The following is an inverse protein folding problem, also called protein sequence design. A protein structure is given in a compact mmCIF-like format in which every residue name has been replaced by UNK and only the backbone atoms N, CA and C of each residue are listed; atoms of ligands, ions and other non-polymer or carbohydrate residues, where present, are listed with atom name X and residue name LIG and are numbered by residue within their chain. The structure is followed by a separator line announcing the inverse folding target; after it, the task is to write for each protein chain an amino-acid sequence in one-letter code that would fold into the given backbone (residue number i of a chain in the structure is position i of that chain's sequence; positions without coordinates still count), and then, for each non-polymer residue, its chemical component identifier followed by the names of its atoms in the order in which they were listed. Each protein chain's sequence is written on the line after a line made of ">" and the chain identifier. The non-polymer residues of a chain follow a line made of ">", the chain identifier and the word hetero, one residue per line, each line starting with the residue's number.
data_IF_271759993216
#
_entry.id   IF_271759993216
#
_cell.length_a   1.000
_cell.length_b   1.000
_cell.length_c   1.000
_cell.angle_alpha   90.00
_cell.angle_beta   90.00
_cell.angle_gamma   90.00
#
_symmetry.space_group_name_H-M   'P 1'
#
loop_
_entity.id
_entity.type
_entity.pdbx_description
1 polymer ?
#
# COMPACT_ATOMS: atom_id res chain seq x y z
N UNK A 1 18.75 8.00 10.98
CA UNK A 1 19.42 6.61 10.59
C UNK A 1 18.93 6.42 9.24
N UNK A 2 19.02 6.50 8.24
CA UNK A 2 19.05 5.78 6.49
C UNK A 2 20.30 4.78 6.48
N UNK A 3 20.03 3.37 6.92
CA UNK A 3 20.99 2.79 6.25
C UNK A 3 20.27 1.82 5.04
N UNK A 4 21.11 1.75 3.88
CA UNK A 4 20.55 1.35 3.00
C UNK A 4 20.08 -0.43 3.09
N UNK A 5 20.96 -1.06 4.40
CA UNK A 5 20.25 -2.63 4.53
C UNK A 5 19.58 -2.54 5.51
N UNK A 6 19.33 -1.86 5.83
CA UNK A 6 17.45 -1.74 6.86
C UNK A 6 16.67 -1.12 5.83
N UNK A 7 16.50 -0.43 5.03
CA UNK A 7 15.91 0.02 3.60
C UNK A 7 15.89 -1.32 3.31
N UNK A 8 15.98 -2.25 2.48
CA UNK A 8 15.89 -3.17 1.90
C UNK A 8 15.26 -4.51 2.92
N UNK A 9 15.71 -4.60 3.65
CA UNK A 9 15.53 -5.75 4.96
C UNK A 9 13.77 -5.10 5.35
N UNK A 10 13.42 -4.04 5.21
CA UNK A 10 12.10 -3.45 5.50
C UNK A 10 11.61 -4.00 4.50
N UNK A 11 12.33 -3.85 3.05
CA UNK A 11 11.02 -3.68 1.78
C UNK A 11 10.82 -5.31 1.78
N UNK A 12 11.74 -5.71 1.73
CA UNK A 12 11.76 -7.38 1.95
C UNK A 12 10.30 -7.80 2.74
N UNK A 13 10.73 -7.51 3.85
CA UNK A 13 9.43 -7.84 5.07
C UNK A 13 8.20 -7.28 4.52
N UNK A 14 8.28 -5.76 4.46
CA UNK A 14 6.90 -5.47 3.35
C UNK A 14 6.40 -5.82 2.21
N UNK A 15 7.40 -6.70 1.47
CA UNK A 15 6.52 -7.39 0.38
C UNK A 15 6.14 -8.50 0.86
N UNK A 16 6.96 -9.49 1.51
CA UNK A 16 7.04 -10.89 2.16
C UNK A 16 4.87 -10.87 2.72
N UNK A 17 4.23 -9.45 3.25
CA UNK A 17 3.16 -9.30 3.71
C UNK A 17 2.42 -9.25 2.30
N UNK A 18 2.52 -9.09 0.94
CA UNK A 18 1.80 -8.47 -0.01
C UNK A 18 1.44 -9.92 -0.60
N UNK A 19 0.15 -10.36 -0.59
CA UNK A 19 -0.47 -11.33 -1.39
C UNK A 19 -0.40 -10.89 -2.99
N UNK A 20 -1.30 -9.83 -3.33
CA UNK A 20 -1.00 -9.40 -4.60
C UNK A 20 -1.48 -8.00 -4.53
N UNK A 21 -1.46 -7.10 -5.75
CA UNK A 21 -1.32 -5.78 -6.20
C UNK A 21 -2.28 -5.68 -7.31
N UNK A 22 -3.36 -4.69 -7.36
CA UNK A 22 -4.26 -4.80 -8.34
C UNK A 22 -4.35 -3.62 -8.83
N UNK A 23 -4.08 -3.40 -10.09
CA UNK A 23 -4.48 -1.69 -10.48
C UNK A 23 -6.37 -1.73 -11.05
N UNK A 24 -6.77 -1.15 -10.69
CA UNK A 24 -8.59 -1.08 -11.14
C UNK A 24 -8.94 0.04 -11.50
N UNK A 25 -9.66 0.22 -12.91
CA UNK A 25 -10.16 1.26 -13.52
C UNK A 25 -11.10 2.02 -12.40
N UNK A 26 -10.93 3.28 -12.20
CA UNK A 26 -11.74 4.29 -11.43
C UNK A 26 -11.90 5.81 -12.61
N UNK A 27 -13.00 5.94 -13.02
CA UNK A 27 -13.17 6.93 -13.30
C UNK A 27 -13.16 8.35 -12.88
N UNK A 28 -12.94 8.09 -11.37
CA UNK A 28 -13.12 9.29 -10.41
C UNK A 28 -11.81 9.50 -9.73
N UNK A 29 -10.99 8.52 -10.48
CA UNK A 29 -9.08 8.85 -9.68
C UNK A 29 -8.54 9.85 -10.75
N UNK A 30 -7.87 10.74 -9.95
CA UNK A 30 -6.84 11.80 -11.13
C UNK A 30 -5.74 11.03 -12.16
N UNK A 31 -5.63 9.43 -12.07
CA UNK A 31 -5.73 9.20 -13.43
C UNK A 31 -5.53 7.97 -13.91
N UNK A 32 -7.18 7.90 -13.82
CA UNK A 32 -8.58 6.90 -14.22
C UNK A 32 -8.17 5.27 -13.58
N UNK A 33 -7.39 5.00 -12.34
CA UNK A 33 -7.21 4.16 -11.61
C UNK A 33 -6.62 4.15 -10.30
N UNK A 34 -6.78 3.36 -9.65
CA UNK A 34 -6.48 2.81 -8.31
C UNK A 34 -5.97 1.77 -8.18
N UNK A 35 -4.82 2.27 -7.01
CA UNK A 35 -3.92 0.58 -6.83
C UNK A 35 -4.21 0.02 -5.09
N UNK A 36 -5.00 -0.99 -5.43
CA UNK A 36 -5.21 -1.91 -4.55
C UNK A 36 -4.18 -2.77 -4.01
N UNK A 37 -3.60 -3.06 -2.37
CA UNK A 37 -3.09 -4.20 -1.83
C UNK A 37 -4.41 -5.17 -1.42
N UNK A 38 -3.52 -6.21 -1.52
CA UNK A 38 -4.25 -7.53 -1.09
C UNK A 38 -3.47 -8.07 0.14
N UNK A 39 -3.46 -8.92 1.18
CA UNK A 39 -2.78 -9.66 1.98
C UNK A 39 -2.72 -8.82 3.28
N UNK A 40 -1.85 -9.51 4.00
CA UNK A 40 -2.05 -8.66 5.27
C UNK A 40 -1.16 -7.32 5.63
N UNK A 41 -0.59 -6.52 4.65
CA UNK A 41 -0.50 -5.42 4.34
C UNK A 41 -1.65 -4.26 4.01
N UNK A 42 -2.42 -5.04 3.00
CA UNK A 42 -3.46 -4.12 2.61
C UNK A 42 -4.33 -3.80 4.07
N UNK A 43 -4.87 -5.03 4.90
CA UNK A 43 -5.78 -5.41 6.08
C UNK A 43 -5.00 -4.01 6.75
N UNK A 44 -3.74 -3.79 7.47
CA UNK A 44 -2.79 -3.10 8.16
C UNK A 44 -3.32 -1.56 7.56
N UNK A 45 -2.91 -1.61 6.51
CA UNK A 45 -3.61 -0.20 6.00
C UNK A 45 -4.70 0.22 5.38
N UNK A 46 -5.99 -0.47 5.44
CA UNK A 46 -7.00 -0.41 5.95
C UNK A 46 -7.12 -0.46 7.11
N UNK A 47 -7.14 -0.64 8.30
CA UNK A 47 -7.11 -0.79 9.68
C UNK A 47 -7.03 0.78 10.00
N UNK A 48 -5.49 1.29 9.72
CA UNK A 48 -4.83 2.58 10.01
C UNK A 48 -5.58 3.62 9.30
N UNK A 49 -6.03 3.53 7.87
CA UNK A 49 -7.13 4.57 7.07
C UNK A 49 -8.67 4.76 8.00
N UNK A 50 -8.92 3.93 8.64
CA UNK A 50 -10.03 4.08 9.20
C UNK A 50 -9.91 5.17 10.34
N UNK A 51 -8.66 5.42 11.02
CA UNK A 51 -8.72 6.24 12.10
C UNK A 51 -8.03 7.81 11.10
N UNK A 52 -7.83 8.12 9.90
CA UNK A 52 -7.29 8.98 9.69
C UNK A 52 -8.11 9.21 7.95
N UNK A 53 -9.07 9.93 7.74
CA UNK A 53 -9.67 10.91 6.10
C UNK A 53 -8.66 10.49 5.46
N UNK A 54 -9.06 10.00 4.36
CA UNK A 54 -8.14 9.79 2.92
C UNK A 54 -7.95 10.84 2.23
N UNK A 55 -6.68 11.26 2.56
CA UNK A 55 -6.15 11.59 1.44
C UNK A 55 -5.76 10.86 0.09
N UNK A 56 -6.00 11.71 -0.91
CA UNK A 56 -5.88 10.84 -1.93
C UNK A 56 -4.78 10.99 -2.73
N UNK A 57 -4.06 10.24 -2.85
CA UNK A 57 -2.74 10.09 -4.02
C UNK A 57 -2.86 9.97 -5.09
#
# INVERSE_FOLDING_TARGET
>A
MNNDFARLEATEALRGLVSEVRMIPDDAAEHGHVIELYGELGAILDLASVGSRQVPW
#
